data_IF_182265985245
#
_entry.id   IF_182265985245
#
_cell.length_a   1.000
_cell.length_b   1.000
_cell.length_c   1.000
_cell.angle_alpha   90.00
_cell.angle_beta   90.00
_cell.angle_gamma   90.00
#
_symmetry.space_group_name_H-M   'P 1'
#
loop_
_entity.id
_entity.type
_entity.pdbx_description
1 polymer ?
#
# COMPACT_ATOMS: atom_id res chain seq x y z
N UNK A 1 -15.99 -1.51 -4.29
CA UNK A 1 -15.05 -2.83 -5.63
C UNK A 1 -13.99 -2.93 -4.29
N UNK A 2 -13.35 -4.06 -4.60
CA UNK A 2 -11.79 -3.89 -3.39
C UNK A 2 -10.98 -3.63 -4.79
N UNK A 3 -9.70 -3.20 -3.97
CA UNK A 3 -8.89 -3.01 -4.58
C UNK A 3 -7.47 -3.41 -3.86
N UNK A 4 -6.94 -4.48 -4.16
CA UNK A 4 -5.85 -5.38 -2.95
C UNK A 4 -4.86 -5.36 -3.91
N UNK A 5 -3.48 -5.49 -3.46
CA UNK A 5 -2.36 -5.96 -3.66
C UNK A 5 -1.34 -5.56 -2.41
N UNK A 6 -0.54 -6.27 -2.49
CA UNK A 6 1.00 -6.55 -1.66
C UNK A 6 1.10 -4.47 -1.17
N UNK A 7 1.63 -4.06 0.03
CA UNK A 7 2.58 -2.91 0.00
C UNK A 7 3.33 -2.55 -0.87
N UNK A 8 3.28 -1.74 -1.10
CA UNK A 8 4.23 -0.60 -2.55
C UNK A 8 3.85 -1.44 -3.35
N UNK A 9 2.92 -1.66 -3.92
CA UNK A 9 2.90 -2.28 -5.16
C UNK A 9 1.86 -1.31 -5.81
N UNK A 10 1.90 -0.07 -5.51
CA UNK A 10 1.36 0.89 -6.34
C UNK A 10 -0.16 1.54 -6.23
N UNK A 11 -0.62 0.45 -4.41
CA UNK A 11 -2.24 0.82 -4.86
C UNK A 11 -2.83 2.11 -4.92
N UNK A 12 -2.34 2.89 -3.84
CA UNK A 12 -2.90 4.11 -3.85
C UNK A 12 -2.96 4.68 -5.09
N UNK A 13 -2.13 5.15 -6.19
CA UNK A 13 -1.96 5.57 -7.37
C UNK A 13 -3.13 5.22 -8.12
N UNK A 14 -3.16 3.75 -8.20
CA UNK A 14 -4.60 3.29 -8.79
C UNK A 14 -5.98 3.28 -8.52
N UNK A 15 -5.99 3.37 -6.61
CA UNK A 15 -7.40 4.00 -5.87
C UNK A 15 -7.44 5.31 -6.73
N UNK A 16 -6.26 6.23 -6.74
CA UNK A 16 -6.74 7.67 -6.83
C UNK A 16 -7.57 7.51 -8.31
N UNK A 17 -6.45 7.00 -9.46
CA UNK A 17 -7.22 7.21 -10.54
C UNK A 17 -8.73 6.31 -10.98
N UNK A 18 -9.22 5.50 -10.33
CA UNK A 18 -10.20 4.52 -10.22
C UNK A 18 -11.30 5.77 -10.00
N UNK A 19 -10.69 6.02 -8.53
CA UNK A 19 -11.94 7.10 -7.74
C UNK A 19 -12.03 8.16 -8.72
N UNK A 20 -11.19 8.93 -9.04
CA UNK A 20 -11.64 9.84 -10.17
C UNK A 20 -12.44 9.64 -11.23
N UNK A 21 -11.46 8.53 -12.17
CA UNK A 21 -12.43 8.08 -13.40
C UNK A 21 -14.26 7.83 -13.54
N UNK A 22 -14.35 7.09 -12.18
CA UNK A 22 -15.35 6.72 -12.00
C UNK A 22 -16.53 7.56 -11.12
N UNK A 23 -15.52 8.65 -10.97
CA UNK A 23 -16.36 9.65 -9.97
C UNK A 23 -17.20 8.66 -8.61
N UNK A 24 -16.28 8.36 -7.79
CA UNK A 24 -16.74 7.28 -6.85
C UNK A 24 -15.80 7.53 -5.14
N UNK A 25 -16.33 7.44 -4.39
CA UNK A 25 -15.63 7.68 -3.05
C UNK A 25 -14.54 6.68 -2.64
N UNK A 26 -12.91 7.30 -2.11
CA UNK A 26 -12.09 6.35 -1.83
C UNK A 26 -12.39 6.15 -0.76
N UNK A 27 -11.74 4.29 -0.33
CA UNK A 27 -11.04 4.85 1.40
C UNK A 27 -10.53 3.56 1.25
N UNK A 28 -9.47 3.91 2.88
CA UNK A 28 -8.73 2.82 2.91
C UNK A 28 -8.74 2.08 4.24
N UNK A 29 -8.97 0.71 3.65
CA UNK A 29 -9.87 -0.25 4.64
C UNK A 29 -8.51 -0.68 5.40
N UNK A 30 -7.30 -0.62 5.62
CA UNK A 30 -6.23 -1.02 6.78
C UNK A 30 -6.24 0.76 7.05
N UNK A 31 -6.23 1.40 7.02
CA UNK A 31 -6.01 2.71 7.52
C UNK A 31 -7.50 3.72 7.78
N UNK A 32 -8.39 3.35 8.41
CA UNK A 32 -9.95 3.63 8.10
C UNK A 32 -9.41 6.06 8.55
N UNK A 33 -9.84 6.47 7.90
CA UNK A 33 -10.11 7.73 8.52
C UNK A 33 -8.97 8.90 7.60
N UNK A 34 -7.92 7.81 7.35
CA UNK A 34 -6.76 8.46 6.92
C UNK A 34 -6.68 8.35 5.29
N UNK A 35 -7.49 9.20 5.31
CA UNK A 35 -7.49 10.16 3.61
C UNK A 35 -6.38 10.61 3.05
N UNK A 36 -6.35 10.87 1.72
CA UNK A 36 -4.90 11.61 1.38
C UNK A 36 -4.92 13.07 2.38
N UNK A 37 -3.65 12.83 3.12
CA UNK A 37 -3.76 14.21 3.60
C UNK A 37 -3.76 15.85 2.83
N UNK A 38 -3.21 15.48 1.92
CA UNK A 38 -3.26 16.53 1.22
C UNK A 38 -4.68 16.92 0.28
N UNK A 39 -5.27 17.97 0.78
CA UNK A 39 -6.24 18.10 0.55
C UNK A 39 -6.36 18.38 -0.76
N UNK A 40 -5.82 19.20 -1.65
CA UNK A 40 -6.33 19.12 -3.14
C UNK A 40 -6.33 17.28 -3.82
N UNK A 41 -5.13 16.32 -3.06
CA UNK A 41 -5.83 15.06 -3.48
C UNK A 41 -7.56 14.51 -2.89
N UNK A 42 -7.76 14.78 -1.89
CA UNK A 42 -9.24 14.48 -1.43
C UNK A 42 -10.46 15.38 -2.55
N UNK A 43 -9.92 16.61 -2.97
CA UNK A 43 -10.79 17.21 -3.66
C UNK A 43 -11.08 16.08 -4.98
N UNK A 44 -10.47 14.78 -5.64
CA UNK A 44 -10.39 14.35 -6.92
C UNK A 44 -11.17 12.91 -6.19
N UNK A 45 -11.21 12.72 -5.05
CA UNK A 45 -11.33 11.18 -4.47
C UNK A 45 -12.46 10.78 -3.90
N UNK A 46 -12.96 11.94 -3.53
CA UNK A 46 -14.50 12.07 -2.54
C UNK A 46 -15.68 11.63 -3.44
N UNK A 47 -16.01 11.33 -4.54
CA UNK A 47 -17.10 11.07 -5.26
C UNK A 47 -17.62 12.75 -5.47
N UNK A 48 -18.72 12.85 -5.97
CA UNK A 48 -19.40 13.94 -6.40
C UNK A 48 -18.90 15.19 -7.12
N UNK A 49 -17.90 14.32 -8.44
CA UNK A 49 -17.54 15.18 -9.43
C UNK A 49 -18.89 15.81 -10.22
N UNK A 50 -17.77 16.80 -11.14
CA UNK A 50 -19.01 17.50 -12.40
C UNK A 50 -19.03 16.26 -13.30
N UNK A 51 -18.61 15.63 -13.57
CA UNK A 51 -18.40 14.49 -14.55
C UNK A 51 -19.63 12.95 -13.86
N UNK A 52 -19.67 12.47 -14.56
CA UNK A 52 -20.58 11.39 -14.67
C UNK A 52 -19.87 10.15 -13.35
N UNK A 53 -20.88 10.06 -12.27
CA UNK A 53 -20.91 8.62 -11.55
C UNK A 53 -21.30 7.50 -11.48
N UNK A 54 -20.25 6.76 -11.01
CA UNK A 54 -20.17 5.27 -11.14
C UNK A 54 -20.58 4.81 -10.10
N UNK A 55 -20.83 5.66 -9.19
CA UNK A 55 -20.73 5.25 -7.62
C UNK A 55 -21.88 3.99 -7.16
N UNK A 56 -22.93 4.30 -7.84
CA UNK A 56 -24.12 3.41 -7.79
C UNK A 56 -24.04 2.21 -8.13
N UNK A 57 -23.08 2.01 -9.12
CA UNK A 57 -22.67 0.85 -9.62
C UNK A 57 -21.26 -0.47 -9.00
N UNK A 58 -20.46 0.91 -8.83
CA UNK A 58 -18.98 0.32 -8.59
C UNK A 58 -19.03 -0.19 -7.06
N UNK A 59 -20.02 1.05 -6.16
CA UNK A 59 -19.57 1.55 -4.78
C UNK A 59 -18.27 1.96 -4.52
N UNK A 60 -17.83 2.19 -2.89
CA UNK A 60 -16.98 2.55 -2.84
C UNK A 60 -15.73 2.11 -3.72
N UNK A 61 -14.58 2.84 -3.59
CA UNK A 61 -12.94 2.49 -4.20
C UNK A 61 -12.08 1.43 -2.97
N UNK A 62 -12.22 0.74 -2.40
CA UNK A 62 -11.78 0.12 -0.92
C UNK A 62 -10.44 -0.20 -1.50
N UNK A 63 -9.59 0.22 -0.63
CA UNK A 63 -7.97 0.23 -0.59
C UNK A 63 -7.77 -1.38 0.25
N UNK A 64 -7.14 -1.75 -0.14
CA UNK A 64 -6.57 -3.30 1.32
C UNK A 64 -5.72 -3.58 1.26
N UNK A 65 -4.60 -4.19 2.10
CA UNK A 65 -3.54 -5.18 1.88
C UNK A 65 -3.31 -6.22 2.08
N UNK A 66 -4.83 -6.47 2.75
CA UNK A 66 -5.07 -8.00 3.61
C UNK A 66 -4.67 -9.47 2.59
N UNK A 67 -3.84 -10.22 3.55
CA UNK A 67 -4.49 -11.53 2.72
C UNK A 67 -5.45 -12.07 2.57
N UNK A 68 -5.64 -12.82 1.63
CA UNK A 68 -7.21 -13.40 0.73
C UNK A 68 -8.16 -14.03 1.56
N UNK A 69 -7.73 -14.82 2.96
CA UNK A 69 -8.65 -14.75 3.70
C UNK A 69 -9.42 -14.03 4.78
N UNK A 70 -8.80 -13.21 4.67
CA UNK A 70 -9.21 -12.04 5.47
C UNK A 70 -10.12 -10.97 5.24
N UNK A 71 -10.53 -10.95 3.36
CA UNK A 71 -11.33 -10.57 2.79
C UNK A 71 -12.30 -11.37 3.43
N UNK A 72 -13.77 -10.99 3.56
CA UNK A 72 -14.90 -12.01 3.60
C UNK A 72 -15.54 -12.03 2.00
N UNK A 73 -16.04 -13.03 1.64
CA UNK A 73 -16.71 -13.66 0.77
C UNK A 73 -17.53 -12.48 0.63
N UNK A 74 -17.65 -11.23 -0.41
CA UNK A 74 -18.52 -10.66 -0.88
C UNK A 74 -18.92 -10.73 -2.49
N UNK A 75 -19.72 -10.33 -2.98
CA UNK A 75 -19.88 -10.11 -4.42
C UNK A 75 -19.80 -8.66 -4.91
N UNK A 76 -18.82 -8.46 -3.93
CA UNK A 76 -18.23 -7.07 -4.67
C UNK A 76 -16.88 -7.22 -5.74
N UNK A 77 -16.94 -6.52 -6.92
CA UNK A 77 -15.72 -6.73 -7.70
C UNK A 77 -14.10 -6.93 -6.90
N UNK A 78 -12.95 -7.45 -7.31
CA UNK A 78 -12.12 -7.35 -7.08
C UNK A 78 -10.93 -7.34 -7.76
N UNK A 79 -10.25 -6.57 -8.15
CA UNK A 79 -9.26 -5.47 -8.74
C UNK A 79 -7.72 -6.46 -7.75
N UNK A 80 -6.77 -7.06 -8.57
CA UNK A 80 -5.94 -6.96 -8.09
C UNK A 80 -4.62 -6.64 -8.73
N UNK A 81 -3.81 -6.12 -7.99
CA UNK A 81 -2.52 -5.15 -8.33
C UNK A 81 -1.60 -5.89 -8.14
N UNK A 82 -0.38 -6.41 -9.55
CA UNK A 82 0.66 -6.88 -8.79
C UNK A 82 1.61 -6.09 -9.26
N UNK A 83 2.74 -6.06 -8.57
CA UNK A 83 4.48 -5.32 -9.37
C UNK A 83 5.18 -6.64 -9.05
N UNK A 84 6.23 -6.24 -9.84
CA UNK A 84 7.71 -6.82 -9.76
C UNK A 84 8.16 -6.79 -7.98
N UNK A 85 8.69 -7.97 -7.86
CA UNK A 85 8.80 -8.27 -6.49
C UNK A 85 9.76 -7.55 -5.67
N UNK A 86 10.71 -7.50 -6.73
CA UNK A 86 12.13 -6.73 -6.53
C UNK A 86 12.09 -5.14 -6.48
N UNK A 87 11.08 -4.84 -7.17
CA UNK A 87 10.32 -3.43 -6.68
C UNK A 87 10.24 -2.83 -6.11
N UNK A 88 8.62 -3.64 -5.60
CA UNK A 88 8.06 -3.94 -4.75
C UNK A 88 8.88 -3.82 -3.44
N UNK A 89 10.07 -4.96 -3.07
CA UNK A 89 10.93 -4.94 -1.50
C UNK A 89 12.20 -3.88 -1.87
N UNK A 90 12.44 -3.00 -2.62
CA UNK A 90 13.02 -1.78 -2.64
C UNK A 90 12.04 -0.87 -1.79
N UNK A 91 11.18 -0.28 -2.44
CA UNK A 91 9.92 0.68 -2.31
C UNK A 91 9.91 0.61 -0.71
N UNK A 92 9.70 -0.71 -0.37
CA UNK A 92 8.80 -1.15 0.65
C UNK A 92 10.14 -1.12 2.18
N UNK A 93 11.46 -1.62 1.82
CA UNK A 93 12.34 -1.11 2.37
C UNK A 93 12.69 0.27 2.87
N UNK A 94 13.06 0.88 2.12
CA UNK A 94 12.68 2.31 1.66
C UNK A 94 11.55 3.21 2.84
N UNK A 95 10.60 2.60 2.40
CA UNK A 95 9.22 3.12 3.14
C UNK A 95 9.32 2.70 4.75
N UNK A 96 9.22 1.53 5.13
CA UNK A 96 9.39 1.00 6.71
C UNK A 96 10.87 2.06 7.51
N UNK A 97 11.62 2.67 6.65
CA UNK A 97 12.86 3.35 7.10
C UNK A 97 12.28 4.57 7.21
N UNK A 98 11.89 5.21 6.44
CA UNK A 98 11.21 6.35 6.47
C UNK A 98 9.89 6.75 7.54
N UNK A 99 8.73 5.46 7.71
CA UNK A 99 8.16 5.67 8.66
C UNK A 99 8.05 5.38 9.84
N UNK A 100 9.45 4.30 10.16
CA UNK A 100 10.04 3.89 11.29
C UNK A 100 11.25 5.34 11.79
N UNK A 101 11.46 6.33 11.19
CA UNK A 101 12.20 6.74 10.94
C UNK A 101 12.42 7.78 12.55
N UNK A 102 12.86 7.58 14.12
CA UNK A 102 12.89 8.40 15.11
C UNK A 102 12.36 9.41 15.08
N UNK A 103 13.04 10.80 14.21
CA UNK A 103 12.29 12.07 14.16
C UNK A 103 10.34 12.08 13.88
N UNK A 104 10.17 10.88 13.38
CA UNK A 104 8.69 10.32 12.92
C UNK A 104 7.99 10.44 14.46
N UNK A 105 8.56 9.79 16.13
CA UNK A 105 8.00 9.29 16.98
C UNK A 105 8.36 10.00 18.35
N UNK A 106 7.09 10.57 18.76
CA UNK A 106 6.84 10.89 20.43
C UNK A 106 8.16 11.33 21.16
N UNK A 107 8.77 12.15 22.03
CA UNK A 107 9.78 12.52 22.65
C UNK A 107 10.10 11.47 23.24
N UNK A 108 9.42 10.71 23.94
CA UNK A 108 9.82 9.66 25.02
C UNK A 108 10.90 8.21 23.95
N UNK A 109 10.03 8.24 22.74
CA UNK A 109 10.68 6.96 21.87
C UNK A 109 12.03 7.52 21.20
N UNK A 110 11.85 8.69 21.21
CA UNK A 110 13.11 9.06 20.76
C UNK A 110 13.89 8.89 21.90
N UNK A 111 13.77 8.64 22.67
CA UNK A 111 14.84 9.20 23.86
C UNK A 111 15.39 7.57 24.01
N UNK A 112 14.58 6.55 23.90
CA UNK A 112 14.30 5.18 24.22
C UNK A 112 15.30 4.60 23.12
N UNK A 113 15.53 5.05 21.56
CA UNK A 113 15.76 4.91 20.69
C UNK A 113 17.16 5.02 20.54
N UNK A 114 17.75 6.66 21.21
CA UNK A 114 18.56 7.12 21.67
C UNK A 114 19.18 6.31 22.52
N UNK A 115 18.78 6.41 23.61
CA UNK A 115 19.36 5.40 25.38
C UNK A 115 20.17 3.57 24.37
N UNK A 116 19.08 3.39 23.54
CA UNK A 116 19.35 1.89 23.21
C UNK A 116 20.42 1.84 21.92
N UNK A 117 20.81 3.09 20.81
CA UNK A 117 21.60 3.37 20.53
C UNK A 117 23.24 3.74 21.01
N UNK A 118 23.12 4.24 22.33
CA UNK A 118 23.93 4.67 22.80
C UNK A 118 24.86 3.51 23.58
N UNK A 119 23.70 2.49 24.34
CA UNK A 119 24.21 1.36 24.94
C UNK A 119 24.59 0.54 23.88
N UNK A 120 24.36 0.63 22.60
CA UNK A 120 24.87 0.05 21.18
C UNK A 120 25.97 0.31 20.71
N UNK A 121 27.59 0.63 21.51
CA UNK A 121 28.20 1.30 21.15
C UNK A 121 28.20 1.31 19.50
N UNK A 122 28.36 2.57 18.88
CA UNK A 122 29.55 2.87 17.56
C UNK A 122 29.30 2.13 16.28
N UNK A 123 27.68 2.73 15.88
CA UNK A 123 27.35 2.36 14.41
C UNK A 123 26.48 3.52 13.85
N UNK A 124 27.39 3.97 12.90
CA UNK A 124 26.72 5.04 11.69
C UNK A 124 25.52 4.30 11.14
N UNK A 125 24.53 5.17 10.72
CA UNK A 125 23.24 4.30 10.00
C UNK A 125 23.75 4.13 8.37
N UNK A 126 25.18 3.76 7.97
CA UNK A 126 24.86 3.61 6.90
C UNK A 126 24.21 2.23 6.60
N UNK A 127 23.53 2.10 5.29
CA UNK A 127 22.52 0.97 4.90
C UNK A 127 23.53 -0.50 4.78
N UNK A 128 23.85 -1.26 5.62
CA UNK A 128 24.39 -2.64 5.54
C UNK A 128 23.73 -3.64 4.75
N UNK A 129 23.93 -3.81 3.65
CA UNK A 129 23.73 -4.68 2.79
C UNK A 129 23.00 -6.08 3.64
N UNK A 130 23.73 -6.12 4.84
CA UNK A 130 23.30 -7.26 5.95
C UNK A 130 21.72 -6.85 6.13
N UNK A 131 21.16 -6.25 6.59
CA UNK A 131 20.22 -5.24 6.76
C UNK A 131 19.04 -5.26 5.67
N UNK A 132 19.54 -4.95 4.59
CA UNK A 132 18.60 -5.33 3.09
C UNK A 132 18.05 -6.72 3.33
N UNK A 133 19.59 -7.52 3.27
CA UNK A 133 19.43 -9.00 3.00
C UNK A 133 18.39 -9.42 3.92
N UNK A 134 18.28 -8.97 5.33
CA UNK A 134 17.11 -9.96 6.28
C UNK A 134 16.02 -9.20 6.33
N UNK A 135 16.16 -8.19 5.50
CA UNK A 135 14.69 -7.66 5.35
C UNK A 135 13.60 -8.13 3.88
N UNK A 136 14.90 -8.77 2.95
CA UNK A 136 14.32 -9.48 1.68
C UNK A 136 13.95 -10.92 2.02
N UNK A 137 14.84 -11.60 3.49
CA UNK A 137 14.31 -13.01 3.81
C UNK A 137 13.11 -13.02 4.61
N UNK A 138 12.69 -12.03 5.60
CA UNK A 138 11.56 -12.03 5.77
C UNK A 138 10.22 -11.81 4.89
N UNK A 139 9.99 -11.03 4.39
CA UNK A 139 9.34 -9.92 3.42
C UNK A 139 9.19 -10.88 1.83
N UNK A 140 10.05 -11.36 1.34
CA UNK A 140 9.98 -12.18 0.01
C UNK A 140 8.76 -13.02 0.24
N UNK A 141 8.73 -13.97 1.44
CA UNK A 141 7.54 -15.11 1.71
C UNK A 141 6.97 -14.68 1.94
N UNK A 142 6.32 -13.40 2.77
CA UNK A 142 4.83 -13.16 2.30
C UNK A 142 4.56 -12.49 1.03
N UNK A 143 5.73 -11.57 0.46
CA UNK A 143 4.64 -11.55 -0.94
C UNK A 143 4.36 -12.43 -1.99
N UNK A 144 5.63 -13.35 -1.88
CA UNK A 144 4.68 -14.80 -2.81
C UNK A 144 3.45 -15.01 -2.68
N UNK A 145 3.51 -15.24 -0.92
CA UNK A 145 2.07 -16.06 -0.66
C UNK A 145 1.32 -15.15 -0.58
N UNK A 146 1.32 -13.66 -0.69
CA UNK A 146 0.20 -12.89 -0.88
C UNK A 146 -0.35 -12.97 -2.25
N UNK A 147 0.66 -13.00 -3.17
CA UNK A 147 0.98 -12.88 -4.75
C UNK A 147 -0.35 -14.29 -5.29
N UNK A 148 0.01 -15.74 -4.58
CA UNK A 148 -0.33 -16.93 -5.07
C UNK A 148 -1.73 -17.11 -4.22
N UNK A 149 -2.14 -16.43 -3.54
CA UNK A 149 -3.53 -16.63 -2.65
C UNK A 149 -4.25 -15.76 -3.36
N UNK A 150 -3.80 -14.76 -3.76
CA UNK A 150 -4.92 -14.10 -4.50
C UNK A 150 -4.89 -14.62 -6.02
N UNK A 151 -4.31 -14.56 -6.56
CA UNK A 151 -4.39 -15.40 -7.83
C UNK A 151 -4.93 -16.41 -7.91
N UNK A 152 -5.16 -17.18 -6.85
CA UNK A 152 -5.89 -18.83 -6.28
C UNK A 152 -7.35 -18.43 -5.96
N UNK A 153 -7.61 -17.04 -5.88
CA UNK A 153 -9.35 -16.23 -5.55
C UNK A 153 -9.69 -16.10 -6.96
N UNK A 154 -9.01 -15.83 -8.01
CA UNK A 154 -9.16 -15.14 -9.36
C UNK A 154 -10.39 -14.39 -9.14
N UNK A 155 -9.28 -12.81 -8.95
CA UNK A 155 -10.27 -11.74 -9.19
C UNK A 155 -10.77 -11.42 -10.16
N UNK A 156 -11.59 -10.59 -10.00
CA UNK A 156 -12.65 -9.68 -11.71
C UNK A 156 -11.54 -9.25 -12.54
N UNK A 157 -10.48 -8.67 -12.17
CA UNK A 157 -9.53 -8.22 -13.08
C UNK A 157 -7.93 -8.11 -11.94
N UNK A 158 -6.85 -8.37 -12.93
CA UNK A 158 -5.60 -8.80 -12.38
C UNK A 158 -5.25 -7.28 -13.25
N UNK A 159 -4.41 -6.49 -12.43
CA UNK A 159 -3.11 -5.00 -12.63
C UNK A 159 -1.78 -5.36 -12.21
N UNK A 160 -1.21 -5.27 -13.52
CA UNK A 160 0.22 -5.34 -13.87
C UNK A 160 0.12 -3.65 -13.50
N UNK A 161 1.44 -3.36 -12.50
CA UNK A 161 1.76 -1.99 -11.82
C UNK A 161 2.69 -1.51 -13.21
N UNK A 162 3.66 -1.94 -14.31
CA UNK A 162 4.16 -1.77 -15.26
C UNK A 162 3.64 -1.50 -16.61
N UNK A 163 2.44 -1.99 -16.16
CA UNK A 163 1.66 -1.77 -18.15
C UNK A 163 1.07 -0.56 -17.52
N UNK A 164 0.23 -0.10 -16.04
CA UNK A 164 -0.23 1.23 -15.91
C UNK A 164 0.44 2.58 -15.77
N UNK A 165 1.88 2.00 -15.81
CA UNK A 165 2.92 3.30 -15.93
C UNK A 165 3.50 3.36 -17.18
N UNK A 166 3.30 2.71 -17.96
CA UNK A 166 3.38 2.39 -19.48
C UNK A 166 2.64 2.95 -20.02
N UNK A 167 1.30 2.34 -20.11
CA UNK A 167 0.44 2.83 -20.49
C UNK A 167 -0.98 2.90 -19.51
N UNK A 168 -0.68 4.65 -18.88
CA UNK A 168 -2.05 4.55 -18.23
C UNK A 168 -3.31 5.10 -18.62
#
# INVERSE_FOLDING_TARGET
MYVVGYPKSGNTWLCFLLAYCLNAEYDDVDAPGVHPTNEYQRGYVKGGLAHQSYQEQVGKILKTHCQGQELPHCDQPIVYLIRDGRDVMVSYYFFNRAYFNPRNFSFAKRFLVRIRKLLRLGGTTTVSKADFSRFLRQRTGEWVAHVETWLERQPTSIIRYEDLKNCP
#
